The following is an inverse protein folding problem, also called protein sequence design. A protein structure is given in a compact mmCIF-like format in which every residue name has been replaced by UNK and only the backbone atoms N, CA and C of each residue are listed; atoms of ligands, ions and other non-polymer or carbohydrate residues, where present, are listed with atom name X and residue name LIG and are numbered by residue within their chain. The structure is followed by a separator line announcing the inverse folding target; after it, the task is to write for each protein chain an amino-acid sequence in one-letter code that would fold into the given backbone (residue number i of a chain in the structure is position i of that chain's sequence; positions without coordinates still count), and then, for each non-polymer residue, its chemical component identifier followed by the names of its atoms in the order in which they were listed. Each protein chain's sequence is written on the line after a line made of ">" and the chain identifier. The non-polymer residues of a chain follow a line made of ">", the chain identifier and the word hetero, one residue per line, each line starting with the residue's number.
data_IF_144220357899
#
_entry.id   IF_144220357899
#
_cell.length_a   1.000
_cell.length_b   1.000
_cell.length_c   1.000
_cell.angle_alpha   90.00
_cell.angle_beta   90.00
_cell.angle_gamma   90.00
#
_symmetry.space_group_name_H-M   'P 1'
#
loop_
_entity.id
_entity.type
_entity.pdbx_description
1 polymer ?
#
# COMPACT_ATOMS: atom_id res chain seq x y z
N UNK A 1 13.60 -7.90 -30.11
CA UNK A 1 13.28 -7.22 -29.02
C UNK A 1 13.22 -7.98 -27.91
N UNK A 2 14.33 -7.50 -27.10
CA UNK A 2 14.74 -8.04 -25.25
C UNK A 2 13.37 -8.01 -25.15
N UNK A 3 12.71 -8.81 -24.83
CA UNK A 3 11.76 -9.03 -23.50
C UNK A 3 12.36 -8.68 -22.12
N UNK A 4 12.02 -6.88 -22.13
CA UNK A 4 12.31 -6.32 -20.94
C UNK A 4 10.86 -6.31 -20.29
N UNK A 5 10.98 -7.98 -19.71
CA UNK A 5 10.15 -8.37 -18.46
C UNK A 5 10.20 -6.80 -17.53
N UNK A 6 9.62 -6.72 -16.83
CA UNK A 6 8.55 -5.31 -16.34
C UNK A 6 9.72 -5.95 -14.77
N UNK A 7 10.25 -5.20 -14.31
CA UNK A 7 10.76 -6.15 -13.24
C UNK A 7 10.35 -5.20 -12.01
N UNK A 8 9.09 -5.71 -11.63
CA UNK A 8 8.42 -4.72 -10.24
C UNK A 8 9.20 -5.04 -9.10
N UNK A 9 10.31 -5.51 -8.76
CA UNK A 9 11.00 -5.61 -7.77
C UNK A 9 12.18 -4.94 -7.66
N UNK A 10 12.81 -3.99 -9.05
CA UNK A 10 13.29 -2.80 -8.92
C UNK A 10 13.46 -1.36 -8.14
N UNK A 11 13.87 -1.12 -7.08
CA UNK A 11 13.41 0.15 -6.18
C UNK A 11 13.76 -0.49 -4.81
N UNK A 12 12.67 0.55 -3.60
CA UNK A 12 12.69 0.55 -2.49
C UNK A 12 11.30 -0.12 -2.10
N UNK A 13 11.07 -0.98 -1.27
CA UNK A 13 9.64 -1.29 -0.79
C UNK A 13 9.06 0.36 0.09
N UNK A 14 8.01 0.18 0.49
CA UNK A 14 7.25 1.25 1.15
C UNK A 14 8.01 1.26 2.69
N UNK A 15 8.28 0.64 3.30
CA UNK A 15 8.55 0.85 4.49
C UNK A 15 10.35 1.15 4.64
N UNK A 16 11.19 0.62 3.53
CA UNK A 16 12.11 1.07 3.34
C UNK A 16 12.42 2.28 3.29
N UNK A 17 10.80 3.25 2.11
CA UNK A 17 11.10 4.20 1.84
C UNK A 17 11.06 5.54 3.18
N UNK A 18 10.38 5.18 3.92
CA UNK A 18 9.79 6.15 5.22
C UNK A 18 10.82 7.18 5.60
N UNK A 19 11.80 6.36 5.67
CA UNK A 19 13.23 6.59 6.65
C UNK A 19 14.08 7.83 5.88
N UNK A 20 13.70 7.19 4.91
CA UNK A 20 14.41 7.73 3.15
C UNK A 20 14.26 8.90 2.83
N UNK A 21 12.80 8.96 2.74
CA UNK A 21 11.85 10.34 2.52
C UNK A 21 12.09 11.39 3.64
N UNK A 22 11.78 10.76 4.49
CA UNK A 22 11.36 11.33 5.81
C UNK A 22 12.87 12.48 6.11
N UNK A 23 14.63 12.15 5.93
CA UNK A 23 15.53 12.28 6.40
C UNK A 23 15.70 13.74 5.16
N UNK A 24 15.52 13.07 3.66
CA UNK A 24 15.56 14.19 2.71
C UNK A 24 14.69 14.92 3.07
N UNK A 25 13.00 14.75 3.15
CA UNK A 25 12.38 16.56 3.78
C UNK A 25 12.97 16.86 4.76
N UNK A 26 13.35 16.46 5.66
CA UNK A 26 13.89 17.37 7.18
C UNK A 26 15.30 17.56 6.82
N UNK A 27 16.03 17.96 5.66
CA UNK A 27 16.85 19.21 5.41
C UNK A 27 16.35 19.56 4.21
N UNK A 28 15.28 19.63 3.82
CA UNK A 28 14.27 21.26 3.03
C UNK A 28 14.25 20.67 1.50
N UNK A 29 14.89 19.32 1.23
CA UNK A 29 15.37 18.53 -0.04
C UNK A 29 14.26 18.28 -0.61
N UNK A 30 13.52 18.41 -2.00
CA UNK A 30 12.99 18.03 -2.55
C UNK A 30 12.88 16.24 -3.16
N UNK A 31 11.74 15.53 -2.93
CA UNK A 31 11.78 13.92 -2.85
C UNK A 31 10.58 14.02 -4.52
N UNK A 32 11.44 13.23 -5.58
CA UNK A 32 10.67 12.59 -6.25
C UNK A 32 10.56 11.01 -5.98
N UNK A 33 9.22 10.81 -6.05
CA UNK A 33 9.35 9.23 -5.71
C UNK A 33 7.99 8.73 -7.42
N UNK A 34 8.58 7.69 -7.81
CA UNK A 34 8.71 7.10 -9.25
C UNK A 34 8.13 5.42 -8.46
N UNK A 35 7.15 5.19 -9.52
CA UNK A 35 6.55 3.76 -9.21
C UNK A 35 5.37 3.48 -10.13
N UNK A 36 4.91 2.45 -10.15
CA UNK A 36 4.21 1.92 -11.09
C UNK A 36 2.63 2.44 -10.12
N UNK A 37 1.49 2.54 -11.30
CA UNK A 37 0.11 3.01 -10.30
C UNK A 37 -0.65 2.12 -9.55
N UNK A 38 -0.85 2.61 -8.32
CA UNK A 38 -1.15 2.39 -7.77
C UNK A 38 -0.71 1.48 -6.42
N UNK A 39 0.57 1.49 -6.31
CA UNK A 39 1.47 1.25 -5.46
C UNK A 39 1.63 1.78 -3.85
N UNK A 40 0.94 2.72 -4.26
CA UNK A 40 1.15 3.70 -2.30
C UNK A 40 2.18 5.10 -2.59
N UNK A 41 2.27 5.37 -3.79
CA UNK A 41 3.05 6.41 -3.85
C UNK A 41 2.32 7.65 -3.36
N UNK A 42 1.26 8.00 -3.73
CA UNK A 42 0.34 9.22 -2.54
C UNK A 42 -0.29 9.24 -1.17
N UNK A 43 -0.29 7.67 -0.82
CA UNK A 43 -0.43 7.39 0.50
C UNK A 43 0.84 7.61 1.26
N UNK A 44 1.78 7.36 1.08
CA UNK A 44 3.52 7.42 1.31
C UNK A 44 3.42 9.40 1.71
N UNK A 45 3.38 10.02 0.90
CA UNK A 45 2.80 11.88 1.11
C UNK A 45 1.97 11.78 2.20
N UNK A 46 0.54 11.42 2.12
CA UNK A 46 -0.23 11.77 3.11
C UNK A 46 0.71 11.35 4.48
N UNK A 47 0.87 9.77 4.61
CA UNK A 47 1.54 9.72 5.91
C UNK A 47 3.16 10.30 6.25
N UNK A 48 4.13 10.89 5.08
CA UNK A 48 4.85 12.18 5.43
C UNK A 48 4.51 13.37 6.01
N UNK A 49 3.18 13.77 5.32
CA UNK A 49 2.74 15.06 5.82
C UNK A 49 1.70 15.09 7.40
N UNK A 50 1.62 13.94 7.55
CA UNK A 50 0.88 13.57 9.03
C UNK A 50 2.12 13.53 9.66
N UNK A 51 3.49 12.65 9.91
CA UNK A 51 4.72 12.45 10.81
C UNK A 51 5.56 13.75 10.77
N UNK A 52 5.27 14.55 9.83
CA UNK A 52 5.94 15.98 9.98
C UNK A 52 5.01 16.92 10.83
N UNK A 53 3.59 16.58 10.93
CA UNK A 53 2.47 17.81 11.83
C UNK A 53 2.57 18.88 10.30
N UNK A 54 2.75 18.67 9.06
CA UNK A 54 2.04 19.84 7.98
C UNK A 54 1.08 19.57 7.37
N UNK A 55 0.36 21.03 7.29
CA UNK A 55 -0.96 20.98 6.27
C UNK A 55 -0.98 20.39 5.15
N UNK A 56 -1.15 19.20 4.29
CA UNK A 56 -0.89 18.74 2.91
C UNK A 56 -1.92 19.55 1.81
N UNK A 57 -0.90 19.72 0.81
CA UNK A 57 -1.55 20.73 -0.27
C UNK A 57 -1.06 19.75 -1.52
N UNK A 58 -2.31 19.02 -1.46
CA UNK A 58 -2.41 17.70 -2.61
C UNK A 58 -2.62 18.51 -4.43
N UNK A 59 -1.52 18.42 -4.87
CA UNK A 59 -1.95 19.13 -6.27
C UNK A 59 -1.77 17.87 -7.53
N UNK A 60 -2.49 17.46 -8.06
CA UNK A 60 -2.77 17.03 -9.22
C UNK A 60 -2.36 17.84 -10.18
N UNK A 61 -1.44 17.67 -10.93
CA UNK A 61 -0.57 18.82 -12.26
C UNK A 61 -1.55 18.69 -13.37
N UNK A 62 -1.77 17.09 -13.82
CA UNK A 62 -2.47 17.14 -14.82
C UNK A 62 -3.78 17.42 -15.15
N UNK A 63 -4.12 17.56 -13.74
CA UNK A 63 -6.00 17.80 -13.62
C UNK A 63 -6.09 19.12 -13.09
N UNK A 64 -5.24 19.78 -12.77
CA UNK A 64 -5.14 21.73 -12.65
C UNK A 64 -4.85 22.48 -13.94
N UNK A 65 -5.62 24.01 -14.13
CA UNK A 65 -5.45 24.36 -15.01
C UNK A 65 -4.11 25.39 -14.73
N UNK A 66 -3.53 25.79 -15.37
CA UNK A 66 -2.29 26.77 -15.26
C UNK A 66 -2.42 27.69 -14.48
N UNK A 67 -3.77 28.12 -14.80
CA UNK A 67 -4.21 29.72 -13.06
C UNK A 67 -4.62 28.86 -12.72
N UNK A 68 -4.65 27.55 -12.10
CA UNK A 68 -5.09 26.96 -10.58
C UNK A 68 -3.41 26.71 -9.77
N UNK A 69 -2.80 26.69 -10.78
CA UNK A 69 -1.18 26.64 -10.35
C UNK A 69 -0.47 27.86 -9.82
N UNK A 70 -0.44 28.76 -10.97
CA UNK A 70 0.12 30.02 -10.77
C UNK A 70 -0.39 30.94 -10.12
N UNK A 71 -2.12 31.13 -10.55
CA UNK A 71 -3.15 32.31 -10.15
C UNK A 71 -3.19 32.94 -11.68
N UNK A 72 -4.30 33.86 -10.81
CA UNK A 72 -4.52 35.23 -12.23
C UNK A 72 -4.17 36.57 -12.04
N UNK A 73 -3.88 37.03 -13.36
CA UNK A 73 -3.35 38.29 -13.06
C UNK A 73 -4.61 39.04 -12.68
N UNK A 74 -4.99 40.04 -12.35
CA UNK A 74 -5.88 41.14 -12.43
C UNK A 74 -5.41 42.40 -12.03
N UNK A 75 -6.52 43.34 -13.11
CA UNK A 75 -6.17 44.59 -12.88
C UNK A 75 -6.48 45.76 -11.99
N UNK A 76 -5.23 45.97 -11.43
CA UNK A 76 -5.43 47.39 -10.40
C UNK A 76 -5.38 48.89 -11.44
N UNK A 77 -6.53 49.04 -10.99
CA UNK A 77 -6.98 50.42 -11.48
C UNK A 77 -6.07 51.32 -11.14
N UNK A 78 -6.27 51.41 -9.37
CA UNK A 78 -5.60 52.31 -8.99
C UNK A 78 -3.87 52.85 -8.91
N UNK A 79 -3.68 51.57 -8.85
CA UNK A 79 -2.14 51.62 -9.05
C UNK A 79 -1.74 51.58 -10.51
N UNK A 80 -2.51 51.34 -11.57
CA UNK A 80 -2.42 51.16 -12.95
C UNK A 80 -1.61 50.16 -12.92
N UNK A 81 -1.26 49.03 -12.55
CA UNK A 81 -0.31 47.83 -12.73
C UNK A 81 -1.15 46.84 -12.82
N UNK A 82 -1.21 45.77 -13.43
CA UNK A 82 -1.21 44.15 -12.94
C UNK A 82 -1.02 43.32 -11.50
N UNK A 83 -1.99 43.03 -11.53
CA UNK A 83 -1.76 42.61 -9.77
C UNK A 83 -2.28 40.70 -9.67
N UNK A 84 -0.91 40.28 -9.40
CA UNK A 84 -1.29 38.48 -9.37
C UNK A 84 -2.25 37.75 -8.03
N UNK A 85 -2.99 37.29 -8.35
CA UNK A 85 -4.21 37.07 -7.65
C UNK A 85 -3.56 35.51 -7.37
N UNK A 86 -2.80 34.95 -6.23
CA UNK A 86 -2.60 33.43 -5.79
C UNK A 86 -4.19 32.55 -5.56
N UNK A 87 -3.59 31.41 -5.93
CA UNK A 87 -4.49 30.21 -5.39
C UNK A 87 -4.52 30.41 -3.72
N UNK A 88 -5.01 29.87 -3.58
CA UNK A 88 -5.28 29.30 -1.88
C UNK A 88 -4.51 28.99 -1.28
N UNK A 89 -4.07 27.74 -1.73
CA UNK A 89 -2.95 26.78 -1.44
C UNK A 89 -1.94 27.45 -1.50
N UNK A 90 -1.20 28.13 -2.25
CA UNK A 90 -0.24 29.71 -2.29
C UNK A 90 -0.64 30.52 -1.21
N UNK A 91 -1.41 30.72 -0.93
CA UNK A 91 -1.35 31.54 0.39
C UNK A 91 -1.44 30.99 1.79
N UNK A 92 -2.00 29.82 1.87
CA UNK A 92 -2.01 28.91 2.62
C UNK A 92 -0.39 28.44 3.51
N UNK A 93 0.57 27.94 2.50
CA UNK A 93 2.06 27.33 2.05
C UNK A 93 3.21 28.95 1.81
N UNK A 94 2.23 29.80 1.97
CA UNK A 94 2.86 31.55 2.36
C UNK A 94 2.88 31.85 3.71
N UNK A 95 1.99 31.92 4.04
CA UNK A 95 1.26 32.27 5.61
C UNK A 95 2.08 31.10 7.26
N UNK A 96 2.06 30.13 6.98
CA UNK A 96 2.68 28.90 7.80
C UNK A 96 3.48 27.42 6.80
N UNK A 97 3.94 27.10 7.25
CA UNK A 97 4.75 25.70 7.11
C UNK A 97 3.84 24.92 6.52
N UNK A 98 3.69 24.29 5.20
CA UNK A 98 3.13 23.09 4.41
C UNK A 98 3.79 22.24 4.08
N UNK A 99 3.14 21.35 3.78
CA UNK A 99 3.62 20.41 2.61
C UNK A 99 3.21 20.07 1.68
N UNK A 100 3.88 20.47 0.25
CA UNK A 100 3.19 20.66 -0.96
C UNK A 100 3.51 19.00 -1.67
N UNK A 101 2.94 18.13 -2.44
CA UNK A 101 2.40 17.48 -2.66
C UNK A 101 2.10 17.27 -4.69
N UNK A 102 2.92 17.17 -5.46
CA UNK A 102 2.86 17.27 -6.58
C UNK A 102 2.41 15.94 -7.60
N UNK A 103 1.61 15.48 -7.44
CA UNK A 103 0.63 14.15 -7.79
C UNK A 103 0.81 13.98 -9.58
N UNK A 104 1.54 12.77 -10.09
CA UNK A 104 1.15 12.99 -11.29
C UNK A 104 2.72 14.15 -12.13
N UNK A 105 3.44 14.44 -11.67
CA UNK A 105 4.32 15.34 -12.08
C UNK A 105 4.74 15.15 -13.61
N UNK A 106 4.35 13.92 -14.40
CA UNK A 106 5.11 13.31 -15.44
C UNK A 106 4.23 13.42 -16.12
N UNK A 107 2.26 13.34 -15.92
CA UNK A 107 1.67 13.01 -16.50
C UNK A 107 0.90 14.04 -17.69
N UNK A 108 0.97 13.62 -19.07
CA UNK A 108 0.34 14.98 -20.05
C UNK A 108 0.58 16.40 -19.71
N UNK A 109 2.07 16.97 -19.32
CA UNK A 109 2.38 18.49 -18.81
C UNK A 109 2.44 19.02 -19.66
N UNK A 110 1.90 20.50 -19.84
CA UNK A 110 2.61 21.42 -21.19
C UNK A 110 3.67 22.17 -20.04
N UNK A 111 4.14 22.90 -21.36
CA UNK A 111 5.48 23.43 -20.93
C UNK A 111 5.00 24.82 -19.76
N UNK A 112 3.86 24.74 -19.49
CA UNK A 112 3.50 25.94 -18.53
C UNK A 112 3.38 25.30 -17.27
N UNK A 113 2.80 23.79 -17.30
CA UNK A 113 2.91 23.30 -16.22
C UNK A 113 4.13 22.63 -15.36
N UNK A 114 5.44 22.37 -16.28
CA UNK A 114 6.67 22.03 -16.05
C UNK A 114 7.18 23.18 -15.81
N UNK A 115 6.86 24.79 -16.25
CA UNK A 115 7.43 26.03 -15.75
C UNK A 115 6.80 26.03 -14.10
N UNK A 116 5.90 25.93 -14.23
CA UNK A 116 4.91 26.24 -12.81
C UNK A 116 5.91 24.88 -11.85
N UNK A 117 6.08 23.87 -11.78
CA UNK A 117 6.23 22.62 -11.38
C UNK A 117 8.17 22.98 -10.93
N UNK A 118 8.72 23.76 -11.82
CA UNK A 118 9.97 24.52 -11.89
C UNK A 118 9.78 25.36 -10.76
N UNK A 119 9.02 26.55 -10.44
CA UNK A 119 8.95 27.25 -9.63
C UNK A 119 9.09 26.61 -7.68
N UNK A 120 7.97 25.91 -8.32
CA UNK A 120 7.43 25.26 -7.07
C UNK A 120 8.74 24.33 -6.11
N UNK A 121 9.02 23.58 -7.24
CA UNK A 121 10.47 23.07 -6.52
C UNK A 121 11.73 23.45 -5.89
N UNK A 122 12.15 24.13 -6.99
CA UNK A 122 13.34 24.85 -6.86
C UNK A 122 13.25 26.42 -6.17
N UNK A 123 12.25 27.40 -7.05
CA UNK A 123 12.47 28.41 -5.83
C UNK A 123 11.48 28.65 -5.00
N UNK A 124 10.67 27.37 -4.70
CA UNK A 124 9.90 27.39 -3.39
C UNK A 124 9.37 28.67 -3.35
N UNK A 125 8.11 29.16 -4.56
CA UNK A 125 7.82 30.48 -4.85
C UNK A 125 6.47 29.94 -5.88
N UNK A 126 5.53 30.92 -5.91
CA UNK A 126 4.57 30.88 -7.55
C UNK A 126 4.61 32.44 -7.59
N UNK A 127 5.03 33.17 -8.41
CA UNK A 127 5.28 34.48 -9.26
C UNK A 127 6.15 35.25 -7.95
N UNK A 128 5.46 36.26 -6.97
CA UNK A 128 6.32 37.09 -6.39
C UNK A 128 5.99 36.58 -5.00
N UNK A 129 5.15 35.46 -4.39
CA UNK A 129 4.59 34.83 -2.90
C UNK A 129 5.83 33.60 -2.90
N UNK A 130 6.50 34.22 -2.07
CA UNK A 130 7.27 32.89 -1.83
C UNK A 130 6.90 32.12 -0.62
N UNK A 131 6.87 30.93 -0.39
CA UNK A 131 6.85 29.76 0.12
C UNK A 131 7.52 30.37 1.79
N UNK A 132 6.69 29.58 3.00
CA UNK A 132 7.31 29.79 4.44
C UNK A 132 8.69 28.92 3.93
N UNK A 133 9.77 29.10 4.66
CA UNK A 133 11.02 28.11 5.22
C UNK A 133 11.08 27.07 5.49
N UNK A 134 9.73 26.87 6.30
CA UNK A 134 9.84 25.02 6.14
C UNK A 134 9.04 24.35 5.53
N UNK A 135 8.36 24.88 4.32
CA UNK A 135 7.24 24.11 3.55
C UNK A 135 8.43 23.47 3.09
N UNK A 136 7.93 22.03 2.63
CA UNK A 136 8.39 20.77 2.29
C UNK A 136 7.67 20.63 0.97
N UNK A 137 8.63 20.16 -0.59
CA UNK A 137 7.80 19.80 -1.71
C UNK A 137 8.16 18.41 -1.93
N UNK A 138 6.91 17.27 -1.85
CA UNK A 138 7.35 16.03 -2.62
C UNK A 138 6.81 15.99 -4.04
N UNK A 139 7.25 15.09 -4.90
CA UNK A 139 6.38 15.12 -6.12
C UNK A 139 6.40 13.42 -6.42
N UNK A 140 5.13 13.05 -7.08
CA UNK A 140 5.19 11.52 -7.04
C UNK A 140 5.23 11.67 -9.09
N UNK A 141 5.49 10.21 -9.83
CA UNK A 141 5.03 10.24 -11.18
C UNK A 141 4.96 8.54 -11.04
N UNK A 142 4.41 8.33 -12.68
CA UNK A 142 4.50 7.29 -12.67
C UNK A 142 5.77 6.76 -13.77
N UNK A 143 6.08 5.01 -13.64
CA UNK A 143 7.41 4.59 -14.90
C UNK A 143 7.11 5.40 -16.16
N UNK A 144 8.23 5.61 -17.29
CA UNK A 144 7.64 5.45 -18.70
C UNK A 144 7.33 3.95 -18.80
N UNK A 145 7.76 2.82 -18.51
CA UNK A 145 7.23 1.47 -18.91
C UNK A 145 5.89 1.72 -18.81
N UNK A 146 5.39 2.15 -18.15
CA UNK A 146 3.33 2.49 -17.30
C UNK A 146 2.84 2.18 -18.66
N UNK A 147 3.16 2.67 -20.25
CA UNK A 147 2.63 3.01 -20.82
C UNK A 147 1.57 3.93 -21.00
N UNK A 148 1.50 4.84 -19.31
CA UNK A 148 1.02 6.02 -19.02
C UNK A 148 1.04 7.43 -20.40
N UNK A 149 0.32 8.17 -20.08
CA UNK A 149 0.83 9.62 -21.17
C UNK A 149 1.71 10.07 -20.22
N UNK A 150 3.43 9.48 -20.40
CA UNK A 150 4.17 10.02 -19.73
C UNK A 150 5.14 11.02 -20.32
N UNK A 151 5.00 12.23 -19.68
CA UNK A 151 6.04 13.33 -20.83
C UNK A 151 7.73 13.56 -19.79
N UNK A 152 8.69 13.37 -20.25
CA UNK A 152 10.35 13.67 -19.74
C UNK A 152 9.96 14.64 -18.95
N UNK A 153 10.43 14.63 -17.71
CA UNK A 153 10.66 15.82 -16.99
C UNK A 153 12.14 15.94 -17.84
N UNK A 154 12.01 18.12 -17.83
CA UNK A 154 13.55 18.62 -17.64
C UNK A 154 14.61 17.87 -16.79
N UNK A 155 15.56 17.80 -17.77
CA UNK A 155 17.05 17.98 -17.13
C UNK A 155 17.22 18.86 -15.71
N UNK A 156 16.79 20.17 -16.08
CA UNK A 156 17.17 20.77 -14.67
C UNK A 156 15.98 20.76 -13.88
N UNK A 157 14.99 20.54 -14.39
CA UNK A 157 13.92 19.68 -13.35
C UNK A 157 14.19 18.29 -12.10
N UNK A 158 14.86 17.47 -13.15
CA UNK A 158 15.13 16.10 -12.60
C UNK A 158 16.23 16.19 -11.55
N UNK A 159 17.22 17.04 -11.59
CA UNK A 159 18.44 17.68 -11.23
C UNK A 159 18.10 17.93 -9.43
N UNK A 160 16.95 18.66 -9.39
CA UNK A 160 16.25 19.49 -8.21
C UNK A 160 15.53 18.50 -7.48
N UNK A 161 15.65 17.08 -7.76
CA UNK A 161 15.01 16.00 -6.45
C UNK A 161 16.10 15.10 -6.15
N UNK A 162 16.20 14.34 -5.02
CA UNK A 162 16.00 13.32 -4.42
C UNK A 162 15.49 12.08 -4.81
N UNK A 163 15.72 11.25 -6.11
CA UNK A 163 14.74 10.22 -6.50
C UNK A 163 15.00 9.05 -6.14
N UNK A 164 13.41 8.54 -5.50
CA UNK A 164 13.32 7.42 -5.65
C UNK A 164 12.27 6.55 -6.49
N UNK A 165 12.91 5.79 -6.30
CA UNK A 165 11.59 4.19 -7.13
C UNK A 165 11.07 2.95 -6.12
N UNK A 166 9.86 3.53 -6.46
CA UNK A 166 9.03 2.62 -5.34
C UNK A 166 8.82 1.02 -6.00
N UNK A 167 9.22 0.07 -5.22
CA UNK A 167 8.87 -1.35 -6.21
C UNK A 167 7.17 -1.53 -5.55
N UNK A 168 6.59 -2.93 -6.19
CA UNK A 168 5.36 -3.39 -5.66
C UNK A 168 5.80 -4.03 -4.27
N UNK A 169 5.66 -4.34 -3.24
CA UNK A 169 6.30 -4.84 -2.27
C UNK A 169 4.87 -5.97 -1.31
N UNK A 170 4.68 -7.33 -1.46
CA UNK A 170 3.77 -7.93 -1.27
C UNK A 170 3.77 -8.00 0.48
N UNK A 171 4.76 -8.10 1.32
CA UNK A 171 5.02 -8.03 2.77
C UNK A 171 4.44 -6.72 2.95
N UNK A 172 4.93 -5.76 2.54
CA UNK A 172 4.37 -4.36 2.95
C UNK A 172 2.85 -4.20 2.71
N UNK A 173 2.51 -4.47 1.26
CA UNK A 173 0.67 -4.96 1.09
C UNK A 173 0.07 -5.39 2.06
N UNK A 174 0.79 -6.33 2.42
CA UNK A 174 -0.17 -7.27 3.40
C UNK A 174 -0.15 -6.72 4.60
N UNK A 175 1.48 -6.03 4.95
CA UNK A 175 0.44 -4.83 6.68
C UNK A 175 0.13 -4.74 6.52
N UNK A 176 -0.06 -3.37 4.92
CA UNK A 176 -1.06 -2.90 5.41
C UNK A 176 -3.17 -2.95 4.93
N UNK A 177 -2.70 -4.23 4.66
CA UNK A 177 -4.02 -4.86 4.33
C UNK A 177 -4.66 -5.43 5.24
N UNK A 178 -3.52 -5.49 6.33
CA UNK A 178 -4.31 -6.36 7.57
C UNK A 178 -5.48 -5.39 8.41
N UNK A 179 -4.78 -4.07 8.53
CA UNK A 179 -4.92 -2.76 9.34
C UNK A 179 -6.02 -1.91 8.36
N UNK A 180 -6.18 -1.88 7.43
CA UNK A 180 -7.23 -1.48 6.41
C UNK A 180 -8.19 -2.47 6.05
N UNK A 181 -8.43 -3.56 6.69
CA UNK A 181 -9.39 -4.32 6.63
C UNK A 181 -9.52 -5.02 5.08
N UNK A 182 -8.40 -5.66 4.57
CA UNK A 182 -8.37 -6.13 3.01
C UNK A 182 -8.97 -7.78 3.58
N UNK A 183 -9.97 -8.12 2.60
CA UNK A 183 -10.73 -9.25 2.87
C UNK A 183 -9.31 -10.32 2.88
N UNK A 184 -9.77 -10.94 4.21
CA UNK A 184 -8.63 -12.13 4.48
C UNK A 184 -8.24 -13.12 4.10
N UNK A 185 -9.68 -13.71 2.39
CA UNK A 185 -9.04 -14.67 2.15
C UNK A 185 -7.95 -14.09 0.98
N UNK A 186 -8.23 -12.79 0.12
CA UNK A 186 -7.12 -12.17 -0.17
C UNK A 186 -5.91 -12.00 0.15
N UNK A 187 -5.95 -11.33 1.16
CA UNK A 187 -4.23 -11.44 1.98
C UNK A 187 -3.73 -13.02 1.78
N UNK A 188 -4.86 -14.08 2.41
CA UNK A 188 -3.88 -15.26 2.48
C UNK A 188 -3.83 -15.55 0.83
N UNK A 189 -4.00 -15.40 -0.09
CA UNK A 189 -4.29 -15.69 -1.43
C UNK A 189 -2.63 -15.21 -1.89
N UNK A 190 -2.71 -13.90 -1.92
CA UNK A 190 -1.10 -12.90 -2.05
C UNK A 190 -0.22 -13.27 -1.53
N UNK A 191 -0.14 -13.94 -0.01
CA UNK A 191 0.50 -14.75 1.17
C UNK A 191 1.21 -15.99 0.73
N UNK A 192 -0.08 -16.57 0.18
CA UNK A 192 0.60 -18.05 -0.22
C UNK A 192 1.33 -17.97 -1.59
N UNK A 193 1.49 -17.23 -2.48
CA UNK A 193 2.39 -17.18 -3.48
C UNK A 193 4.08 -17.05 -3.06
N UNK A 194 4.08 -16.40 -2.05
CA UNK A 194 5.71 -16.62 -1.37
C UNK A 194 6.22 -15.25 -2.38
N UNK A 195 7.80 -15.44 -3.28
CA UNK A 195 7.83 -14.76 -3.89
C UNK A 195 7.39 -14.19 -5.05
N UNK A 196 6.40 -14.71 -5.45
CA UNK A 196 5.15 -14.14 -6.81
C UNK A 196 4.19 -12.76 -6.35
N UNK A 197 4.19 -13.03 -5.15
CA UNK A 197 3.34 -12.34 -4.14
C UNK A 197 3.37 -10.36 -5.34
N UNK A 198 4.22 -10.22 -5.34
CA UNK A 198 4.29 -8.67 -5.90
C UNK A 198 4.24 -8.49 -7.71
N UNK A 199 3.98 -9.86 -8.26
CA UNK A 199 3.51 -10.17 -9.42
C UNK A 199 2.10 -10.30 -9.43
N UNK A 200 1.30 -11.05 -8.85
CA UNK A 200 0.35 -11.30 -8.02
C UNK A 200 -0.42 -9.73 -8.10
N UNK A 201 0.00 -8.85 -7.20
CA UNK A 201 0.00 -7.57 -6.78
C UNK A 201 -0.46 -6.73 -8.27
N UNK A 202 0.87 -6.96 -8.73
CA UNK A 202 1.16 -6.17 -9.99
C UNK A 202 1.14 -6.68 -10.99
N UNK A 203 0.33 -7.27 -11.93
CA UNK A 203 0.60 -7.47 -13.03
C UNK A 203 -0.30 -7.27 -14.40
N UNK A 204 0.27 -6.16 -15.28
CA UNK A 204 -0.14 -5.18 -16.01
C UNK A 204 0.01 -6.16 -17.51
N UNK A 205 -1.25 -6.40 -18.31
CA UNK A 205 -1.48 -7.88 -19.57
C UNK A 205 -2.11 -6.84 -20.52
N UNK A 206 -2.04 -5.59 -20.79
CA UNK A 206 -2.88 -4.65 -21.29
C UNK A 206 -4.87 -4.61 -21.66
N UNK A 207 -5.20 -5.19 -20.90
CA UNK A 207 -6.32 -4.86 -20.56
C UNK A 207 -6.81 -3.87 -19.55
N UNK A 208 -8.40 -3.22 -19.69
CA UNK A 208 -9.05 -2.04 -19.28
C UNK A 208 -8.20 -2.63 -17.26
N UNK A 209 -8.74 -3.57 -17.10
CA UNK A 209 -8.86 -4.06 -15.44
C UNK A 209 -7.49 -4.69 -15.59
N UNK A 210 -6.79 -4.68 -14.64
CA UNK A 210 -5.70 -5.31 -14.55
C UNK A 210 -5.13 -5.75 -12.87
N UNK A 211 -4.14 -6.40 -12.49
CA UNK A 211 -3.82 -6.71 -10.88
C UNK A 211 -2.88 -5.52 -10.65
N UNK A 212 -3.41 -4.10 -9.65
CA UNK A 212 -3.01 -3.26 -8.59
C UNK A 212 -3.08 -3.64 -7.09
N UNK A 213 -1.89 -2.93 -6.73
CA UNK A 213 -2.43 -3.11 -4.84
C UNK A 213 -4.11 -2.26 -4.46
N UNK A 214 -4.12 -1.27 -5.82
CA UNK A 214 -5.21 -0.21 -5.55
C UNK A 214 -6.94 -1.58 -5.94
N UNK A 215 -6.36 -1.87 -6.64
CA UNK A 215 -7.69 -2.93 -7.89
C UNK A 215 -7.50 -4.44 -6.75
N UNK A 216 -6.66 -4.68 -6.13
CA UNK A 216 -7.32 -5.72 -5.34
C UNK A 216 -7.89 -4.94 -3.95
N UNK A 217 -7.70 -3.55 -3.63
CA UNK A 217 -8.24 -3.20 -2.43
C UNK A 217 -9.74 -3.11 -2.96
N UNK A 218 -9.80 -2.57 -4.29
CA UNK A 218 -11.61 -2.05 -4.93
C UNK A 218 -12.17 -3.83 -4.48
N UNK A 219 -11.28 -4.59 -5.20
CA UNK A 219 -11.94 -6.05 -5.14
C UNK A 219 -12.37 -6.62 -3.96
N UNK A 220 -11.62 -6.33 -2.50
CA UNK A 220 -11.78 -6.65 -1.31
C UNK A 220 -13.18 -5.92 -0.99
N UNK A 221 -13.41 -4.62 -1.10
CA UNK A 221 -14.39 -4.23 -0.41
C UNK A 221 -15.47 -4.68 -1.06
N UNK A 222 -15.63 -4.95 -2.79
CA UNK A 222 -16.54 -5.62 -3.80
C UNK A 222 -16.94 -7.02 -3.13
N UNK A 223 -16.08 -7.77 -2.55
CA UNK A 223 -15.85 -9.19 -2.65
C UNK A 223 -16.75 -9.33 -0.92
N UNK A 224 -16.69 -8.29 0.23
CA UNK A 224 -17.07 -8.39 1.08
C UNK A 224 -18.78 -8.24 1.03
N UNK A 225 -18.97 -7.46 0.36
CA UNK A 225 -20.69 -6.82 0.02
C UNK A 225 -21.24 -8.08 -1.45
N UNK A 226 -20.85 -9.15 -1.53
CA UNK A 226 -20.88 -9.67 -2.71
C UNK A 226 -22.55 -10.70 -2.38
N UNK A 227 -23.34 -10.82 -2.99
CA UNK A 227 -24.40 -11.67 -2.86
C UNK A 227 -24.53 -12.74 -2.75
N UNK A 228 -23.61 -13.42 -4.41
CA UNK A 228 -23.36 -14.74 -3.98
C UNK A 228 -21.75 -14.94 -5.06
N UNK A 229 -21.31 -16.31 -5.03
CA UNK A 229 -19.61 -16.62 -5.86
C UNK A 229 -20.34 -15.84 -6.89
N UNK A 230 -21.27 -16.55 -8.11
CA UNK A 230 -21.24 -15.55 -9.36
C UNK A 230 -20.50 -14.30 -9.70
N UNK A 231 -21.69 -13.34 -8.92
CA UNK A 231 -21.62 -12.24 -8.51
C UNK A 231 -20.62 -11.47 -8.21
N UNK A 232 -19.93 -12.03 -6.83
CA UNK A 232 -18.56 -12.03 -6.62
C UNK A 232 -17.25 -11.83 -7.45
N UNK A 233 -17.19 -13.45 -8.20
CA UNK A 233 -16.58 -13.39 -9.37
C UNK A 233 -16.50 -12.69 -10.44
N UNK A 234 -17.37 -11.92 -11.05
CA UNK A 234 -17.41 -11.03 -12.02
C UNK A 234 -17.25 -9.42 -11.55
N UNK A 235 -17.10 -8.90 -10.23
CA UNK A 235 -16.93 -7.98 -9.35
C UNK A 235 -15.47 -7.62 -9.11
N UNK A 236 -14.72 -8.68 -8.69
CA UNK A 236 -13.51 -9.39 -8.81
C UNK A 236 -12.99 -8.93 -10.05
N UNK A 237 -13.51 -9.97 -11.36
CA UNK A 237 -13.18 -9.43 -12.58
C UNK A 237 -13.00 -8.01 -12.80
N UNK A 238 -13.86 -7.34 -12.64
CA UNK A 238 -14.13 -6.13 -13.19
C UNK A 238 -13.10 -4.80 -12.67
N UNK A 239 -12.46 -5.38 -11.64
CA UNK A 239 -11.41 -4.46 -10.56
C UNK A 239 -9.77 -5.48 -11.23
N UNK A 240 -9.56 -6.33 -11.33
CA UNK A 240 -8.71 -7.13 -11.42
C UNK A 240 -8.33 -7.93 -13.01
N UNK A 241 -8.74 -7.66 -14.03
CA UNK A 241 -8.93 -8.81 -14.48
C UNK A 241 -9.50 -10.22 -14.74
N UNK A 242 -10.48 -11.13 -15.70
CA UNK A 242 -10.73 -12.18 -15.85
C UNK A 242 -9.78 -13.04 -15.03
N UNK A 243 -8.22 -12.60 -15.65
CA UNK A 243 -7.37 -14.25 -15.09
C UNK A 243 -7.25 -14.49 -14.06
N UNK A 244 -7.15 -12.85 -13.17
CA UNK A 244 -6.58 -13.51 -11.62
C UNK A 244 -8.14 -13.10 -11.14
N UNK A 245 -8.89 -12.68 -11.48
CA UNK A 245 -10.23 -13.35 -10.55
C UNK A 245 -10.53 -14.70 -10.99
N UNK A 246 -9.70 -15.55 -11.94
CA UNK A 246 -10.38 -17.16 -12.16
C UNK A 246 -9.21 -18.02 -11.12
N UNK A 247 -7.82 -17.52 -11.00
CA UNK A 247 -6.82 -17.74 -9.44
C UNK A 247 -7.23 -17.63 -8.46
N UNK A 248 -8.40 -15.86 -7.89
CA UNK A 248 -8.68 -15.78 -6.24
C UNK A 248 -9.43 -17.40 -6.19
N UNK A 249 -10.81 -17.07 -7.65
CA UNK A 249 -11.55 -18.19 -6.99
C UNK A 249 -11.79 -19.58 -7.09
N UNK A 250 -10.18 -20.07 -7.85
CA UNK A 250 -9.34 -21.67 -7.71
C UNK A 250 -9.57 -21.25 -5.84
N UNK A 251 -8.26 -20.41 -5.76
CA UNK A 251 -7.79 -19.93 -4.09
C UNK A 251 -9.10 -20.05 -3.17
N UNK A 252 -10.16 -19.61 -3.81
CA UNK A 252 -10.97 -19.23 -2.30
C UNK A 252 -11.93 -20.56 -2.39
N UNK A 253 -11.81 -21.68 -3.01
CA UNK A 253 -12.50 -23.48 -3.45
C UNK A 253 -11.65 -24.15 -1.97
N UNK A 254 -10.40 -23.55 -1.66
CA UNK A 254 -9.31 -23.81 -0.77
C UNK A 254 -9.58 -23.43 0.79
N UNK A 255 -10.14 -22.30 0.31
CA UNK A 255 -10.03 -21.15 1.89
C UNK A 255 -11.70 -21.82 1.98
N UNK A 256 -12.66 -22.47 1.38
CA UNK A 256 -13.93 -22.70 1.89
C UNK A 256 -13.61 -24.12 2.74
N UNK A 257 -12.82 -25.24 2.37
CA UNK A 257 -12.35 -26.31 2.75
C UNK A 257 -12.42 -25.99 4.65
N UNK A 258 -11.56 -25.00 4.98
CA UNK A 258 -10.70 -24.86 5.91
C UNK A 258 -12.81 -24.40 6.65
N UNK A 259 -12.64 -25.46 8.18
CA UNK A 259 -13.70 -25.09 8.99
C UNK A 259 -13.41 -24.43 10.43
N UNK A 260 -13.19 -23.42 10.82
CA UNK A 260 -12.31 -22.44 11.89
C UNK A 260 -13.46 -22.85 13.30
N UNK A 261 -14.36 -22.75 13.03
CA UNK A 261 -15.16 -23.43 14.28
C UNK A 261 -14.88 -24.86 14.69
N UNK A 262 -14.88 -25.34 13.65
CA UNK A 262 -14.32 -26.97 14.39
C UNK A 262 -13.33 -26.89 14.75
N UNK A 263 -12.34 -26.12 14.35
CA UNK A 263 -10.46 -26.32 14.83
C UNK A 263 -11.08 -25.84 16.43
N UNK A 264 -11.45 -24.64 16.61
CA UNK A 264 -11.22 -23.77 17.37
C UNK A 264 -12.30 -23.85 18.61
N UNK A 265 -13.45 -24.03 18.36
CA UNK A 265 -14.40 -24.85 19.33
C UNK A 265 -14.30 -26.16 19.44
N UNK A 266 -14.54 -27.14 18.58
CA UNK A 266 -14.21 -28.71 19.27
C UNK A 266 -13.05 -29.34 18.72
N UNK A 267 -12.07 -28.26 18.77
CA UNK A 267 -10.51 -28.85 18.97
C UNK A 267 -10.10 -30.08 17.61
N UNK A 268 -10.68 -30.16 16.30
CA UNK A 268 -10.91 -30.74 15.46
C UNK A 268 -9.13 -30.19 14.82
N UNK A 269 -8.30 -31.71 14.86
CA UNK A 269 -6.52 -31.14 14.17
C UNK A 269 -6.93 -30.77 12.39
N UNK A 270 -6.32 -29.31 11.84
CA UNK A 270 -6.19 -29.82 10.90
C UNK A 270 -5.60 -30.68 9.67
N UNK A 271 -6.51 -31.27 9.08
CA UNK A 271 -6.36 -32.39 8.27
C UNK A 271 -5.79 -31.83 6.92
N UNK A 272 -4.26 -31.90 6.64
CA UNK A 272 -3.75 -31.65 6.04
C UNK A 272 -4.00 -32.72 4.70
N UNK A 273 -3.70 -31.95 3.67
CA UNK A 273 -4.44 -32.73 2.37
C UNK A 273 -3.12 -33.93 2.00
N UNK A 274 -3.77 -35.07 1.45
CA UNK A 274 -2.91 -36.15 1.12
C UNK A 274 -1.75 -36.41 0.67
N UNK A 275 -1.30 -35.61 0.13
CA UNK A 275 -0.41 -35.67 -0.57
C UNK A 275 0.86 -34.43 -0.09
N UNK A 276 0.55 -34.22 1.56
CA UNK A 276 1.48 -33.48 2.40
C UNK A 276 1.41 -31.77 2.23
N UNK A 277 2.45 -31.22 2.21
CA UNK A 277 2.20 -29.91 2.90
C UNK A 277 1.65 -28.84 1.26
N UNK A 278 0.69 -28.17 1.17
CA UNK A 278 0.51 -27.32 0.27
C UNK A 278 0.19 -25.64 1.08
N UNK A 279 1.40 -24.69 0.49
CA UNK A 279 1.05 -23.98 1.18
C UNK A 279 0.03 -23.19 1.21
N UNK A 280 -1.09 -23.08 -0.23
CA UNK A 280 -2.11 -22.52 -0.39
C UNK A 280 -2.89 -22.57 0.62
N UNK A 281 -2.93 -23.98 0.86
CA UNK A 281 -4.48 -24.62 2.05
C UNK A 281 -3.70 -24.08 3.68
N UNK A 282 -1.99 -24.00 3.94
CA UNK A 282 -1.69 -23.89 5.18
C UNK A 282 -1.94 -22.28 5.39
N UNK A 283 -2.04 -21.40 4.25
CA UNK A 283 -2.13 -20.23 4.43
C UNK A 283 -3.78 -19.37 4.63
N UNK A 284 -4.41 -20.20 3.99
CA UNK A 284 -5.90 -20.11 4.07
C UNK A 284 -6.23 -20.90 5.41
N UNK A 285 -5.88 -21.88 6.43
CA UNK A 285 -6.03 -21.84 7.44
C UNK A 285 -5.56 -21.23 8.46
N UNK A 286 -4.76 -20.74 8.52
CA UNK A 286 -3.47 -19.85 9.41
C UNK A 286 -4.70 -18.48 8.90
N UNK A 287 -4.91 -18.15 8.18
CA UNK A 287 -5.89 -16.72 7.66
C UNK A 287 -7.28 -16.78 8.36
N UNK A 288 -7.88 -17.91 7.82
CA UNK A 288 -9.12 -18.46 7.98
C UNK A 288 -9.61 -18.43 9.44
N UNK A 289 -8.77 -19.01 10.57
CA UNK A 289 -8.77 -19.37 11.63
C UNK A 289 -8.62 -17.59 12.53
N UNK A 290 -7.46 -17.38 12.26
CA UNK A 290 -7.34 -16.12 12.91
C UNK A 290 -8.26 -15.02 12.70
N UNK A 291 -8.71 -14.61 11.72
CA UNK A 291 -9.48 -14.00 11.32
C UNK A 291 -11.11 -14.23 11.85
N UNK A 292 -11.76 -15.82 12.07
CA UNK A 292 -13.06 -16.07 12.38
C UNK A 292 -12.73 -15.84 14.20
N UNK A 293 -11.48 -16.05 14.96
CA UNK A 293 -11.38 -15.37 15.87
C UNK A 293 -11.31 -14.15 16.65
N UNK A 294 -10.72 -13.03 15.69
CA UNK A 294 -10.90 -11.90 15.60
C UNK A 294 -11.97 -11.07 15.39
N UNK A 295 -12.77 -11.71 14.76
CA UNK A 295 -14.16 -11.05 14.91
C UNK A 295 -15.35 -11.95 15.87
N UNK A 296 -15.13 -12.81 16.75
CA UNK A 296 -15.62 -13.17 17.63
C UNK A 296 -15.55 -12.15 18.93
N UNK A 297 -17.09 -11.99 19.67
CA UNK A 297 -17.45 -10.91 20.48
C UNK A 297 -16.10 -10.94 21.28
N UNK A 298 -16.61 -12.27 22.47
CA UNK A 298 -15.50 -13.29 23.19
C UNK A 298 -15.72 -14.52 22.73
N UNK A 299 -14.04 -14.21 22.68
CA UNK A 299 -13.18 -15.58 22.90
C UNK A 299 -12.86 -16.35 24.79
N UNK A 300 -13.72 -17.28 24.33
CA UNK A 300 -13.74 -18.20 25.86
C UNK A 300 -12.16 -19.00 26.12
N UNK A 301 -11.73 -19.04 27.16
CA UNK A 301 -10.62 -19.62 27.61
C UNK A 301 -10.74 -20.90 27.01
N UNK A 302 -11.71 -21.92 26.92
CA UNK A 302 -11.42 -22.92 26.58
C UNK A 302 -11.38 -23.33 25.41
N UNK A 303 -11.04 -22.66 24.56
CA UNK A 303 -10.71 -22.34 23.20
C UNK A 303 -9.17 -22.16 22.91
N UNK A 304 -8.65 -21.84 23.78
CA UNK A 304 -7.29 -21.24 23.80
C UNK A 304 -6.61 -22.39 23.79
N UNK A 305 -6.74 -23.77 24.26
CA UNK A 305 -5.93 -24.96 24.20
C UNK A 305 -5.74 -25.92 22.71
N UNK A 306 -7.16 -25.59 21.80
CA UNK A 306 -7.38 -25.78 20.82
C UNK A 306 -6.22 -24.51 19.76
N UNK A 307 -6.77 -23.64 19.97
CA UNK A 307 -5.96 -22.89 19.40
C UNK A 307 -4.89 -22.93 19.08
N UNK A 308 -3.87 -23.22 20.42
CA UNK A 308 -2.41 -23.49 20.64
C UNK A 308 -2.19 -24.63 20.08
N UNK A 309 -2.97 -25.62 19.89
CA UNK A 309 -2.96 -26.58 19.51
C UNK A 309 -2.63 -27.13 17.47
N UNK A 310 -3.76 -25.91 17.38
CA UNK A 310 -3.40 -25.92 15.77
C UNK A 310 -2.31 -25.35 15.64
N UNK A 311 -1.63 -24.02 16.14
CA UNK A 311 -0.19 -23.62 16.06
C UNK A 311 0.66 -24.05 16.19
N UNK A 312 0.61 -25.59 16.56
CA UNK A 312 1.65 -26.38 16.76
C UNK A 312 1.40 -27.95 15.86
N UNK A 313 0.48 -27.46 14.88
CA UNK A 313 0.37 -28.47 13.68
C UNK A 313 1.59 -28.95 13.25
N UNK A 314 1.98 -30.28 13.35
CA UNK A 314 3.00 -30.58 12.43
C UNK A 314 3.30 -30.05 10.84
N UNK A 315 4.01 -29.40 10.58
CA UNK A 315 4.50 -28.70 9.40
C UNK A 315 4.16 -27.29 9.08
N UNK A 316 3.72 -26.49 10.33
CA UNK A 316 3.60 -25.39 9.96
C UNK A 316 5.13 -24.90 10.81
N UNK A 317 5.83 -23.86 9.80
CA UNK A 317 6.84 -23.35 10.41
C UNK A 317 6.59 -22.21 11.30
N UNK A 318 7.68 -21.51 11.64
CA UNK A 318 7.56 -20.60 13.19
C UNK A 318 7.08 -19.11 11.84
N UNK A 319 7.38 -18.91 10.78
CA UNK A 319 6.95 -18.16 10.06
C UNK A 319 5.32 -17.92 9.91
N UNK A 320 4.50 -18.97 9.40
CA UNK A 320 3.15 -19.36 9.42
C UNK A 320 2.80 -19.18 11.13
N UNK A 321 3.41 -19.75 12.15
CA UNK A 321 2.82 -19.03 12.99
C UNK A 321 2.62 -17.96 13.81
N UNK A 322 3.86 -17.22 13.41
CA UNK A 322 3.82 -15.64 13.88
C UNK A 322 3.02 -14.95 12.87
N UNK A 323 2.73 -14.84 11.46
CA UNK A 323 1.53 -14.39 10.79
C UNK A 323 0.06 -14.64 11.60
N UNK A 324 0.24 -16.06 12.15
CA UNK A 324 -0.99 -16.29 12.89
C UNK A 324 -1.52 -15.25 13.88
N UNK A 325 -0.20 -15.32 14.70
CA UNK A 325 -0.50 -14.77 16.16
C UNK A 325 -0.37 -13.49 15.97
N UNK A 326 0.06 -12.82 15.08
CA UNK A 326 0.40 -10.83 14.96
C UNK A 326 -1.62 -10.81 14.19
N UNK A 327 -1.81 -11.34 13.57
CA UNK A 327 -2.97 -11.16 13.47
C UNK A 327 -4.26 -11.31 14.66
N UNK A 328 -4.04 -12.21 15.34
CA UNK A 328 -4.63 -12.37 16.89
C UNK A 328 -4.57 -11.43 17.42
N UNK A 329 -3.50 -10.58 17.39
CA UNK A 329 -2.91 -9.99 18.36
C UNK A 329 -3.62 -8.80 18.95
N UNK A 330 -4.95 -7.96 17.66
CA UNK A 330 -6.24 -7.00 18.19
C UNK A 330 -6.97 -7.46 19.29
N UNK A 331 -7.22 -9.19 19.43
CA UNK A 331 -8.30 -9.66 20.29
C UNK A 331 -7.90 -9.63 21.61
N UNK A 332 -6.92 -9.67 22.00
CA UNK A 332 -5.85 -9.48 23.36
C UNK A 332 -6.23 -11.45 23.63
N UNK A 333 -6.28 -12.28 22.75
CA UNK A 333 -5.79 -13.69 22.69
C UNK A 333 -4.42 -14.24 22.66
N UNK A 334 -3.65 -12.99 21.52
CA UNK A 334 -2.07 -13.89 21.91
C UNK A 334 -1.17 -14.05 23.38
N UNK A 335 -2.31 -12.56 24.50
CA UNK A 335 -1.30 -12.50 25.62
C UNK A 335 -2.17 -13.46 26.61
N UNK A 336 -3.10 -13.88 26.68
CA UNK A 336 -3.88 -15.02 27.15
C UNK A 336 -2.53 -16.64 26.68
N UNK A 337 -2.72 -16.49 25.33
CA UNK A 337 -1.97 -17.38 25.08
C UNK A 337 -0.30 -18.08 25.57
N UNK A 338 -0.01 -16.51 25.89
CA UNK A 338 1.66 -16.48 26.29
C UNK A 338 1.26 -17.27 27.91
N UNK A 339 0.38 -16.85 28.36
CA UNK A 339 0.38 -16.97 29.73
C UNK A 339 0.06 -18.75 29.78
N UNK A 340 -0.26 -19.63 29.04
CA UNK A 340 -0.21 -21.11 29.29
C UNK A 340 1.13 -21.71 28.85
N UNK A 341 1.51 -22.80 30.21
CA UNK A 341 3.05 -23.27 29.94
C UNK A 341 3.18 -23.77 28.95
N UNK A 342 2.50 -24.62 27.91
CA UNK A 342 2.45 -24.87 26.66
C UNK A 342 2.89 -23.88 25.50
N UNK A 343 2.81 -23.14 26.09
CA UNK A 343 2.90 -21.72 24.78
C UNK A 343 4.59 -21.73 24.43
N UNK A 344 5.28 -22.15 25.93
CA UNK A 344 6.79 -21.65 26.31
C UNK A 344 7.35 -22.43 24.72
N UNK A 345 6.92 -23.77 24.26
CA UNK A 345 7.39 -24.34 23.56
C UNK A 345 7.72 -23.52 21.91
N UNK A 346 6.46 -23.38 21.32
CA UNK A 346 6.40 -22.08 20.30
C UNK A 346 7.39 -20.91 20.29
N UNK A 347 7.65 -19.87 21.79
CA UNK A 347 8.31 -18.65 21.62
C UNK A 347 9.71 -19.23 21.03
N UNK A 348 10.19 -20.60 21.28
CA UNK A 348 11.80 -20.06 20.90
C UNK A 348 11.86 -19.97 19.47
N UNK A 349 11.18 -21.00 18.85
CA UNK A 349 11.21 -20.70 17.47
C UNK A 349 10.75 -19.31 16.89
N UNK A 350 9.69 -18.94 17.71
CA UNK A 350 9.20 -17.35 17.22
C UNK A 350 10.02 -16.17 17.42
N UNK A 351 10.78 -16.26 18.49
CA UNK A 351 12.14 -15.22 18.79
C UNK A 351 13.31 -15.57 17.83
N UNK A 352 13.48 -16.29 17.24
CA UNK A 352 14.11 -16.61 16.22
C UNK A 352 13.77 -16.12 14.88
N UNK A 353 12.21 -16.33 14.40
CA UNK A 353 11.88 -15.97 12.93
C UNK A 353 11.40 -14.46 13.25
N UNK A 354 11.78 -13.48 14.79
CA UNK A 354 11.19 -12.35 14.87
C UNK A 354 12.74 -10.78 14.21
N UNK A 355 13.68 -12.25 14.71
CA UNK A 355 14.97 -11.13 14.76
C UNK A 355 15.68 -11.51 13.50
N UNK A 356 15.11 -12.36 12.24
CA UNK A 356 15.76 -12.62 11.46
C UNK A 356 14.67 -11.91 9.86
N UNK A 357 13.53 -11.40 10.81
CA UNK A 357 12.38 -10.98 9.53
C UNK A 357 12.28 -9.83 9.68
N UNK A 358 12.32 -9.19 11.49
CA UNK A 358 12.37 -8.09 11.53
C UNK A 358 13.13 -7.31 12.56
N UNK A 359 14.28 -7.01 12.01
CA UNK A 359 15.72 -6.80 12.16
C UNK A 359 15.58 -5.28 13.44
#
# INVERSE_FOLDING_TARGET
>A
MADKSLNVTDGYSYDELRPLVSASLAVGLSVLLRGHPGVGKSALAHEMAGLLGLPLQDIRLAQREPAELCGVYFPDRDKQLLQLLPPDWVRAVCAQPGFVFLDEINAAVTRLHQAAAYQIVLERRVGPFAFHPQTVVMAAGNLEEDQALVAPLSSALNNRFVHFRMRVDADAWLHWGEIDGIHPAILAYVASQGSNGARVLYEPNGDDAFPTPRSWAMASRLLHGAADEKVGKRLVAACVGAAAAEKLYAYLRIWRKVNPEAIVVKGKALALPDHGFEPSFVYAAMYAVADWVTVQPVVPDAWLPNLLKFLQTPGLDAELQWLCLRRLKSSGVVERLKAMPSFRLLATDLVRVRAAVYP
#
